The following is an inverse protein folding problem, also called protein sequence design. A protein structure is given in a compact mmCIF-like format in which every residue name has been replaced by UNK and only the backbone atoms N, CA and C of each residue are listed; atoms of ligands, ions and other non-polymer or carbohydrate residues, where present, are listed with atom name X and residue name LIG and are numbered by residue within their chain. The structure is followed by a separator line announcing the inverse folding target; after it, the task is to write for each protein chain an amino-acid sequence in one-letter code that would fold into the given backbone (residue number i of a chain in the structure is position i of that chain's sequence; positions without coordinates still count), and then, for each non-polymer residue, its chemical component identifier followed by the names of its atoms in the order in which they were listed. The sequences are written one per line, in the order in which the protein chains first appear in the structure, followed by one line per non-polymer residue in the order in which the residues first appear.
data_IF_100167584122
#
_entry.id   IF_100167584122
#
_cell.length_a   1.000
_cell.length_b   1.000
_cell.length_c   1.000
_cell.angle_alpha   90.00
_cell.angle_beta   90.00
_cell.angle_gamma   90.00
#
_symmetry.space_group_name_H-M   'P 1'
#
loop_
_entity.id
_entity.type
_entity.pdbx_description
1 polymer ?
#
# COMPACT_ATOMS: atom_id res chain seq x y z
N UNK A 1 -12.68 -33.08 -14.71
CA UNK A 1 -13.28 -31.99 -14.39
C UNK A 1 -12.42 -30.48 -14.12
N UNK A 2 -13.14 -29.56 -14.89
CA UNK A 2 -12.34 -27.68 -15.18
C UNK A 2 -13.34 -27.15 -13.59
N UNK A 3 -12.78 -27.21 -12.35
CA UNK A 3 -13.65 -26.20 -11.30
C UNK A 3 -12.57 -24.95 -11.33
N UNK A 4 -13.07 -23.96 -12.07
CA UNK A 4 -12.60 -22.44 -12.44
C UNK A 4 -11.97 -21.71 -10.88
N UNK A 5 -10.81 -21.18 -11.25
CA UNK A 5 -10.34 -20.39 -10.60
C UNK A 5 -11.21 -19.15 -10.70
N UNK A 6 -12.03 -19.28 -9.19
CA UNK A 6 -12.66 -17.84 -8.59
C UNK A 6 -11.47 -17.27 -7.73
N UNK A 7 -10.47 -16.54 -8.59
CA UNK A 7 -10.55 -14.89 -8.21
C UNK A 7 -11.59 -14.22 -7.54
N UNK A 8 -12.13 -14.95 -6.44
CA UNK A 8 -13.42 -14.04 -5.57
C UNK A 8 -13.02 -12.61 -5.96
N UNK A 9 -13.25 -11.79 -6.52
CA UNK A 9 -13.91 -9.96 -6.03
C UNK A 9 -13.78 -9.85 -4.62
N UNK A 10 -13.30 -10.15 -4.03
CA UNK A 10 -13.14 -10.15 -2.33
C UNK A 10 -13.34 -8.25 -1.88
N UNK A 11 -14.39 -7.92 -1.79
CA UNK A 11 -15.17 -6.78 -1.07
C UNK A 11 -13.89 -6.66 -0.25
N UNK A 12 -13.51 -6.04 0.69
CA UNK A 12 -12.55 -6.23 2.06
C UNK A 12 -14.03 -6.24 3.03
N UNK A 13 -14.18 -6.78 3.58
CA UNK A 13 -14.81 -7.19 4.74
C UNK A 13 -14.80 -6.11 5.63
N UNK A 14 -16.03 -5.61 5.84
CA UNK A 14 -15.80 -4.12 6.75
C UNK A 14 -15.07 -4.23 7.83
N UNK A 15 -14.78 -4.97 8.64
CA UNK A 15 -14.01 -5.13 9.71
C UNK A 15 -12.10 -4.80 9.15
N UNK A 16 -11.85 -5.65 8.01
CA UNK A 16 -10.83 -5.54 7.36
C UNK A 16 -10.57 -3.35 7.04
N UNK A 17 -11.05 -3.21 6.59
CA UNK A 17 -11.10 -1.47 6.07
C UNK A 17 -11.16 -0.74 7.73
N UNK A 18 -11.86 -0.53 8.21
CA UNK A 18 -12.08 -0.41 9.60
C UNK A 18 -10.86 -0.56 10.27
N UNK A 19 -10.37 -1.73 10.12
CA UNK A 19 -8.80 -1.65 11.03
C UNK A 19 -7.29 -1.08 9.84
N UNK A 20 -7.78 -1.16 8.95
CA UNK A 20 -6.75 0.01 8.15
C UNK A 20 -6.92 1.05 8.75
N UNK A 21 -8.28 1.94 8.79
CA UNK A 21 -8.69 2.92 9.58
C UNK A 21 -8.21 3.26 10.34
N UNK A 22 -8.36 2.32 11.37
CA UNK A 22 -7.85 2.73 12.48
C UNK A 22 -6.28 2.79 12.99
N UNK A 23 -5.40 2.20 11.76
CA UNK A 23 -4.01 2.07 12.24
C UNK A 23 -3.85 3.64 11.47
N UNK A 24 -3.98 4.09 10.07
CA UNK A 24 -4.31 5.29 9.63
C UNK A 24 -4.50 6.49 10.68
N UNK A 25 -5.17 6.28 11.57
CA UNK A 25 -5.92 7.21 12.50
C UNK A 25 -4.65 7.35 13.72
N UNK A 26 -3.66 6.20 13.67
CA UNK A 26 -3.01 5.91 15.18
C UNK A 26 -1.83 6.66 14.50
N UNK A 27 -1.43 6.04 12.72
CA UNK A 27 -0.13 7.02 12.92
C UNK A 27 -0.12 8.24 12.09
N UNK A 28 -0.99 8.45 10.83
CA UNK A 28 -1.35 9.43 10.20
C UNK A 28 -1.87 10.62 11.18
N UNK A 29 -3.10 10.25 11.42
CA UNK A 29 -3.89 11.03 12.77
C UNK A 29 -5.36 11.70 11.73
N UNK A 30 -4.15 12.40 10.99
CA UNK A 30 -5.08 13.44 10.02
C UNK A 30 -4.66 13.23 8.32
N UNK A 31 -4.89 13.69 7.32
CA UNK A 31 -5.02 13.75 5.67
C UNK A 31 -3.70 14.63 5.70
N UNK A 32 -3.74 16.06 6.74
CA UNK A 32 -2.86 16.75 6.12
C UNK A 32 -1.86 16.44 7.07
N UNK A 33 -1.31 15.63 7.99
CA UNK A 33 -0.30 15.04 8.94
C UNK A 33 -0.07 13.82 8.37
N UNK A 34 -0.41 13.26 7.52
CA UNK A 34 0.10 11.93 6.24
C UNK A 34 0.60 12.63 5.13
N UNK A 35 2.47 12.19 5.70
CA UNK A 35 3.28 13.00 5.34
C UNK A 35 3.99 11.61 4.58
N UNK A 36 5.49 11.45 4.04
CA UNK A 36 6.60 10.38 4.18
C UNK A 36 7.09 9.73 5.60
N UNK A 37 6.85 10.69 6.50
CA UNK A 37 7.40 9.65 7.87
C UNK A 37 6.01 9.47 8.49
N UNK A 38 4.74 10.00 8.49
CA UNK A 38 3.37 9.00 9.02
C UNK A 38 3.36 8.32 8.54
N UNK A 39 3.53 7.57 7.08
CA UNK A 39 2.99 6.94 5.65
C UNK A 39 3.73 5.51 5.90
N UNK A 40 5.38 6.21 6.35
CA UNK A 40 6.22 4.68 6.88
C UNK A 40 5.93 4.08 8.20
N UNK A 41 5.32 4.78 9.10
CA UNK A 41 4.48 4.45 10.19
C UNK A 41 3.51 3.71 9.89
N UNK A 42 2.47 4.09 9.29
CA UNK A 42 1.48 3.90 8.41
C UNK A 42 1.86 2.05 8.02
N UNK A 43 2.30 1.49 7.32
CA UNK A 43 2.96 0.89 6.83
C UNK A 43 3.80 -0.49 7.31
N UNK A 44 4.74 0.21 8.66
CA UNK A 44 4.79 -0.44 9.35
C UNK A 44 3.77 -0.59 10.43
N UNK A 45 3.05 0.21 11.19
CA UNK A 45 2.12 -0.67 11.07
C UNK A 45 1.25 -2.14 10.63
N UNK A 46 1.10 -1.73 9.90
CA UNK A 46 0.46 -2.63 8.95
C UNK A 46 0.72 -3.83 8.90
N UNK A 47 2.31 -4.03 8.43
CA UNK A 47 2.85 -5.01 8.77
C UNK A 47 2.76 -5.72 10.19
N UNK A 48 3.11 -5.18 11.32
CA UNK A 48 2.58 -5.83 12.68
C UNK A 48 1.63 -6.05 13.11
N UNK A 49 0.66 -5.92 12.25
CA UNK A 49 -1.16 -6.28 12.46
C UNK A 49 -1.42 -6.98 11.38
N UNK A 50 -0.31 -8.10 10.82
CA UNK A 50 -0.18 -8.69 9.79
C UNK A 50 -0.88 -8.43 8.31
N UNK A 51 -1.41 -7.40 8.01
CA UNK A 51 -2.01 -6.54 6.88
C UNK A 51 -0.62 -6.54 5.67
N UNK A 52 -0.55 -6.94 4.69
CA UNK A 52 0.18 -6.93 3.68
C UNK A 52 0.25 -5.50 3.15
N UNK A 53 1.74 -4.79 3.60
CA UNK A 53 1.85 -3.72 3.42
C UNK A 53 1.86 -3.37 1.46
N UNK A 54 1.23 -4.18 0.49
CA UNK A 54 1.30 -3.63 -1.06
C UNK A 54 -0.55 -4.09 -0.40
N UNK A 55 -1.09 -4.12 0.14
CA UNK A 55 -2.99 -4.09 0.32
C UNK A 55 -2.66 -2.36 1.31
N UNK A 56 -2.06 -2.34 2.02
CA UNK A 56 -1.99 -0.66 2.82
C UNK A 56 -1.85 -0.09 1.84
N UNK A 57 -0.40 -0.05 0.89
CA UNK A 57 -0.28 0.94 -0.25
C UNK A 57 -1.52 1.21 -0.80
N UNK A 58 -2.35 0.04 -1.67
CA UNK A 58 -3.49 0.42 -2.35
C UNK A 58 -4.73 1.17 -1.65
N UNK A 59 -4.78 1.01 0.07
CA UNK A 59 -5.93 1.60 0.61
C UNK A 59 -5.89 3.26 0.16
N UNK A 60 -4.20 3.33 0.48
CA UNK A 60 -3.86 5.12 0.87
C UNK A 60 -4.01 5.30 -0.23
N UNK A 61 -3.69 4.76 -1.39
CA UNK A 61 -3.88 5.47 -3.01
C UNK A 61 -5.52 5.91 -2.72
N UNK A 62 -6.14 5.22 -2.32
CA UNK A 62 -7.72 5.53 -2.70
C UNK A 62 -7.68 7.01 -1.87
N UNK A 63 -7.26 7.49 -1.32
CA UNK A 63 -7.22 8.64 -0.75
C UNK A 63 -6.18 9.29 -1.15
N UNK A 64 -5.53 9.20 -1.87
CA UNK A 64 -4.53 10.49 -2.80
C UNK A 64 -5.20 11.77 -2.78
N UNK A 65 -6.00 11.94 -2.84
CA UNK A 65 -6.69 13.00 -3.38
C UNK A 65 -7.11 14.33 -2.23
N UNK A 66 -6.80 13.79 -0.75
CA UNK A 66 -7.05 14.57 0.27
C UNK A 66 -5.89 14.65 1.12
N UNK A 67 -4.98 14.00 0.84
CA UNK A 67 -3.33 14.06 1.02
C UNK A 67 -2.19 15.29 0.45
N UNK A 68 -1.88 16.41 1.13
CA UNK A 68 -1.37 16.90 0.28
C UNK A 68 0.26 16.61 -0.09
N UNK A 69 1.07 17.09 -0.58
CA UNK A 69 1.92 16.63 -1.41
C UNK A 69 2.22 15.01 -1.99
N UNK A 70 1.15 14.43 -2.33
CA UNK A 70 1.15 12.76 -2.22
C UNK A 70 1.94 12.00 -3.24
N UNK A 71 3.00 13.03 -4.16
CA UNK A 71 3.69 12.93 -4.86
C UNK A 71 5.00 11.87 -4.21
N UNK A 72 5.30 12.70 -3.09
CA UNK A 72 6.16 12.38 -2.12
C UNK A 72 6.04 11.17 -1.23
N UNK A 73 4.69 11.39 -0.85
CA UNK A 73 4.11 10.31 -0.17
C UNK A 73 3.90 8.49 -0.81
N UNK A 74 3.47 9.16 -2.00
CA UNK A 74 3.28 8.16 -3.10
C UNK A 74 5.05 7.15 -3.50
N UNK A 75 5.41 7.89 -3.56
CA UNK A 75 7.36 7.76 -3.81
C UNK A 75 7.61 7.08 -2.62
N UNK A 76 7.55 7.23 -1.63
CA UNK A 76 8.22 6.75 -0.29
C UNK A 76 7.22 5.63 0.13
N UNK A 77 6.27 5.84 0.20
CA UNK A 77 5.40 4.81 0.13
C UNK A 77 5.41 3.19 -0.70
N UNK A 78 5.98 3.20 -2.19
CA UNK A 78 6.43 2.51 -2.89
C UNK A 78 7.83 1.89 -2.55
N UNK A 79 8.73 2.97 -2.49
CA UNK A 79 10.12 3.05 -1.88
C UNK A 79 10.07 1.67 -0.09
N UNK A 80 9.05 2.29 0.65
CA UNK A 80 9.30 1.22 1.62
C UNK A 80 8.30 0.00 1.45
N UNK A 81 7.72 -0.19 0.94
CA UNK A 81 6.99 -1.69 0.50
C UNK A 81 7.55 -2.46 -0.24
N UNK A 82 8.34 -1.83 -1.31
CA UNK A 82 9.83 -2.77 -1.88
C UNK A 82 10.47 -3.41 -1.30
N UNK A 83 10.81 -2.32 -0.12
CA UNK A 83 12.15 -2.96 1.02
C UNK A 83 11.54 -3.83 1.51
N UNK A 84 10.15 -4.09 1.98
CA UNK A 84 9.61 -4.96 2.92
C UNK A 84 8.88 -5.94 2.63
N UNK A 85 8.08 -5.98 1.12
CA UNK A 85 7.83 -7.47 0.50
C UNK A 85 8.84 -7.75 -0.43
N UNK A 86 8.96 -9.00 0.17
CA UNK A 86 9.23 -9.59 -0.79
C UNK A 86 8.87 -9.87 -2.02
N UNK A 87 8.41 -9.46 -2.72
CA UNK A 87 7.96 -9.05 -4.27
C UNK A 87 9.17 -9.98 -5.06
N UNK A 88 9.50 -10.80 -5.41
CA UNK A 88 10.52 -11.58 -5.90
C UNK A 88 10.70 -10.73 -7.36
N UNK A 89 12.08 -10.41 -7.30
CA UNK A 89 12.64 -9.50 -9.01
C UNK A 89 12.34 -8.18 -9.11
N UNK A 90 13.28 -7.26 -9.20
CA UNK A 90 13.03 -5.89 -9.50
C UNK A 90 12.50 -6.10 -11.20
N UNK A 91 11.70 -5.87 -11.97
CA UNK A 91 11.73 -5.22 -13.27
C UNK A 91 12.66 -4.95 -13.29
N UNK A 92 13.58 -5.13 -14.17
CA UNK A 92 14.83 -4.60 -15.30
C UNK A 92 14.05 -4.13 -16.35
N UNK A 93 13.78 -2.73 -16.21
CA UNK A 93 13.41 -2.34 -17.73
C UNK A 93 14.87 -2.07 -18.20
N UNK A 94 15.14 -3.75 -19.06
CA UNK A 94 16.59 -3.50 -19.63
C UNK A 94 15.89 -3.05 -21.06
N UNK A 95 16.19 -1.64 -21.27
CA UNK A 95 15.35 -0.53 -22.59
C UNK A 95 16.92 -1.22 -23.02
N UNK A 96 16.71 -2.43 -23.96
CA UNK A 96 16.94 -2.90 -24.90
C UNK A 96 16.36 -2.35 -26.29
N UNK A 97 16.95 -1.74 -26.89
CA UNK A 97 17.25 -1.40 -28.22
C UNK A 97 16.53 -2.38 -29.54
N UNK A 98 16.03 -1.19 -30.03
CA UNK A 98 15.49 -1.74 -31.82
C UNK A 98 17.22 -2.25 -32.39
N UNK A 99 16.73 -3.05 -32.69
CA UNK A 99 17.12 -3.91 -34.17
C UNK A 99 16.51 -4.95 -34.83
#
# INVERSE_FOLDING_TARGET
MPEQNEFTKSTPNSSILEAMEEIWRTTCGTWQNCNETTVQSFLSKCEESNFDPQFCMTWIQHHSDKIPNWSAVADTTQEWVNQHTSTGSPISVSEDNIH
#
